data_IF_829205251076
#
_entry.id   IF_829205251076
#
_cell.length_a   1.000
_cell.length_b   1.000
_cell.length_c   1.000
_cell.angle_alpha   90.00
_cell.angle_beta   90.00
_cell.angle_gamma   90.00
#
_symmetry.space_group_name_H-M   'P 1'
#
loop_
_entity.id
_entity.type
_entity.pdbx_description
1 polymer ?
#
# COMPACT_ATOMS: atom_id res chain seq x y z
N UNK A 1 -5.79 12.52 -11.05
CA UNK A 1 -4.70 11.77 -10.09
C UNK A 1 -5.83 11.24 -8.88
N UNK A 2 -4.95 10.20 -8.62
CA UNK A 2 -6.10 9.67 -7.47
C UNK A 2 -5.17 9.08 -6.39
N UNK A 3 -4.94 9.46 -5.15
CA UNK A 3 -4.53 9.16 -3.92
C UNK A 3 -4.51 7.99 -3.43
N UNK A 4 -4.40 7.02 -3.35
CA UNK A 4 -4.49 6.01 -1.92
C UNK A 4 -4.12 5.87 -0.78
N UNK A 5 -4.56 5.78 0.13
CA UNK A 5 -4.57 5.80 1.25
C UNK A 5 -4.87 4.51 1.55
N UNK A 6 -3.91 3.89 2.72
CA UNK A 6 -4.42 2.12 3.02
C UNK A 6 -4.14 2.02 4.79
N UNK A 7 -4.50 2.31 5.25
CA UNK A 7 -4.07 1.98 6.93
C UNK A 7 -3.95 0.55 7.00
N UNK A 8 -3.00 0.09 7.53
CA UNK A 8 -2.64 -1.14 8.00
C UNK A 8 -2.45 -1.53 9.23
N UNK A 9 -3.03 -2.54 10.20
CA UNK A 9 -3.29 -2.14 11.25
C UNK A 9 -2.00 -3.27 11.76
N UNK A 10 -0.84 -2.99 11.53
CA UNK A 10 0.48 -3.72 11.73
C UNK A 10 0.91 -3.41 13.14
N UNK A 11 1.28 -3.94 14.58
CA UNK A 11 1.44 -3.17 15.94
C UNK A 11 3.25 -3.29 15.26
N UNK A 12 3.85 -3.02 16.60
CA UNK A 12 5.63 -2.35 16.79
C UNK A 12 6.03 -3.83 16.70
N UNK A 13 5.17 -4.96 16.78
CA UNK A 13 5.73 -6.80 17.14
C UNK A 13 6.32 -6.67 15.81
N UNK A 14 5.33 -6.72 14.80
CA UNK A 14 5.80 -7.48 13.30
C UNK A 14 6.03 -5.59 12.26
N UNK A 15 6.21 -4.82 12.85
CA UNK A 15 6.89 -3.19 11.94
C UNK A 15 8.15 -3.94 11.46
N UNK A 16 9.07 -4.43 11.96
CA UNK A 16 10.10 -5.06 10.96
C UNK A 16 9.83 -5.47 9.99
N UNK A 17 9.22 -6.90 9.97
CA UNK A 17 8.80 -7.95 9.22
C UNK A 17 8.18 -7.22 7.67
N UNK A 18 7.31 -6.44 8.57
CA UNK A 18 6.69 -5.24 7.08
C UNK A 18 7.60 -4.69 6.46
N UNK A 19 8.48 -3.98 6.93
CA UNK A 19 8.97 -3.11 6.63
C UNK A 19 10.02 -3.67 5.50
N UNK A 20 10.50 -4.68 5.71
CA UNK A 20 11.42 -5.65 4.82
C UNK A 20 10.42 -6.07 3.47
N UNK A 21 9.19 -6.22 3.68
CA UNK A 21 8.08 -7.04 3.06
C UNK A 21 8.35 -5.73 1.83
N UNK A 22 7.49 -4.54 2.47
CA UNK A 22 7.99 -3.32 1.68
C UNK A 22 8.97 -2.60 0.54
N UNK A 23 9.77 -2.87 1.83
CA UNK A 23 11.45 -2.70 0.39
C UNK A 23 11.43 -4.10 -0.25
N UNK A 24 11.19 -5.06 -0.22
CA UNK A 24 11.29 -5.98 -1.56
C UNK A 24 10.29 -5.78 -2.60
N UNK A 25 9.14 -4.89 -2.08
CA UNK A 25 8.43 -4.81 -3.52
C UNK A 25 7.92 -3.63 -3.87
N UNK A 26 8.51 -2.77 -2.97
CA UNK A 26 8.14 -1.16 -3.38
C UNK A 26 8.70 -0.68 -5.02
N UNK A 27 9.73 -1.25 -5.62
CA UNK A 27 10.06 -1.20 -7.15
C UNK A 27 8.70 -1.61 -7.65
N UNK A 28 8.59 -3.16 -7.81
CA UNK A 28 7.33 -3.35 -8.35
C UNK A 28 6.16 -2.63 -8.19
N UNK A 29 5.35 -2.20 -7.29
CA UNK A 29 4.53 -1.38 -7.12
C UNK A 29 4.60 0.02 -7.65
N UNK A 30 5.75 0.88 -8.03
CA UNK A 30 6.36 1.97 -8.79
C UNK A 30 6.23 2.04 -9.87
N UNK A 31 6.42 0.19 -10.41
CA UNK A 31 6.64 0.34 -11.65
C UNK A 31 5.27 -0.14 -12.48
N UNK A 32 4.20 -0.01 -11.46
CA UNK A 32 2.90 -0.59 -12.38
C UNK A 32 2.55 0.87 -12.95
N UNK A 33 1.63 0.42 -14.26
CA UNK A 33 1.17 1.29 -15.26
C UNK A 33 0.85 2.65 -14.17
N UNK A 34 0.69 3.97 -14.07
CA UNK A 34 -0.10 4.99 -13.80
C UNK A 34 0.52 4.80 -12.54
N UNK A 35 1.04 4.65 -11.52
CA UNK A 35 1.87 4.77 -10.48
C UNK A 35 3.09 5.85 -10.17
N UNK A 36 2.45 6.97 -9.92
CA UNK A 36 3.77 7.83 -9.93
C UNK A 36 4.69 8.23 -8.77
N UNK A 37 4.18 7.72 -7.72
CA UNK A 37 4.68 7.68 -6.20
C UNK A 37 4.07 6.50 -5.29
N UNK A 38 4.72 5.66 -4.63
CA UNK A 38 4.58 4.98 -3.05
C UNK A 38 5.45 5.19 -2.45
N UNK A 39 4.44 5.75 -0.98
CA UNK A 39 5.46 5.66 0.07
C UNK A 39 5.25 4.93 1.14
N UNK A 40 5.96 4.48 2.08
CA UNK A 40 5.18 3.70 3.52
C UNK A 40 5.24 4.69 4.63
N UNK A 41 4.43 5.01 5.62
CA UNK A 41 4.52 5.65 6.62
C UNK A 41 4.10 4.99 7.88
N UNK A 42 4.49 5.34 9.10
CA UNK A 42 4.88 4.66 10.17
C UNK A 42 4.17 5.32 11.42
N UNK A 43 2.83 5.12 11.97
CA UNK A 43 1.94 5.69 13.09
C UNK A 43 2.67 4.88 14.04
N UNK A 44 2.35 5.36 15.65
CA UNK A 44 2.72 4.92 16.68
C UNK A 44 2.36 3.34 16.85
N UNK A 45 0.88 2.91 16.03
CA UNK A 45 0.59 1.43 16.29
C UNK A 45 -0.16 1.04 15.14
N UNK A 46 0.23 1.54 14.28
CA UNK A 46 -0.03 1.11 12.54
C UNK A 46 0.67 2.05 11.69
N UNK A 47 0.44 1.28 10.04
CA UNK A 47 1.52 1.88 8.94
C UNK A 47 0.18 2.26 8.20
N UNK A 48 0.84 3.06 7.03
CA UNK A 48 -0.30 3.47 6.09
C UNK A 48 0.75 3.21 4.49
N UNK A 49 0.36 3.21 3.80
CA UNK A 49 0.84 3.39 2.46
C UNK A 49 -0.05 4.30 1.77
N UNK A 50 1.06 5.69 0.98
CA UNK A 50 0.50 6.39 0.62
C UNK A 50 0.85 6.50 -0.76
N UNK A 51 0.12 6.46 -1.89
CA UNK A 51 0.44 5.93 -3.59
C UNK A 51 -0.36 7.04 -4.69
N UNK A 52 0.47 7.14 -5.50
CA UNK A 52 -0.44 8.65 -6.26
C UNK A 52 -0.98 7.41 -7.94
N UNK A 53 -1.29 7.89 -8.19
CA UNK A 53 -2.32 6.84 -9.60
C UNK A 53 -2.71 8.05 -10.34
N UNK A 54 -2.53 7.96 -11.71
CA UNK A 54 -2.89 8.95 -13.00
C UNK A 54 -4.55 8.96 -12.70
N UNK A 55 -5.04 7.85 -12.83
CA UNK A 55 -6.26 7.02 -13.03
C UNK A 55 -6.75 6.31 -11.95
N UNK A 56 -7.90 6.24 -11.33
CA UNK A 56 -8.52 5.24 -10.84
C UNK A 56 -8.22 3.47 -11.65
N UNK A 57 -8.39 3.71 -13.06
CA UNK A 57 -8.66 1.87 -13.43
C UNK A 57 -6.89 2.28 -13.17
N UNK A 58 -5.94 2.90 -13.03
CA UNK A 58 -4.67 2.15 -13.28
C UNK A 58 -4.16 1.34 -11.63
N UNK A 59 -5.45 1.95 -10.59
CA UNK A 59 -5.11 1.49 -9.38
C UNK A 59 -5.96 0.29 -9.34
N UNK A 60 -7.23 0.33 -9.91
CA UNK A 60 -7.82 -1.19 -10.11
C UNK A 60 -7.54 -2.37 -10.79
N UNK A 61 -6.04 -1.97 -12.00
CA UNK A 61 -5.75 -2.93 -12.46
C UNK A 61 -4.50 -3.43 -11.64
N UNK A 62 -3.68 -2.12 -10.53
CA UNK A 62 -2.66 -2.82 -9.97
C UNK A 62 -3.25 -4.26 -9.06
N UNK A 63 -4.72 -3.55 -8.53
CA UNK A 63 -5.22 -4.50 -7.53
C UNK A 63 -5.33 -5.79 -7.98
N UNK A 64 -5.63 -6.02 -9.76
CA UNK A 64 -5.64 -7.19 -10.06
C UNK A 64 -3.84 -7.63 -10.73
N UNK A 65 -3.15 -7.42 -10.37
CA UNK A 65 -1.62 -8.12 -10.96
C UNK A 65 -1.05 -8.86 -10.12
N UNK A 66 -0.15 -10.00 -10.53
CA UNK A 66 0.67 -10.76 -9.90
C UNK A 66 1.30 -10.12 -8.43
N UNK A 67 2.23 -9.13 -9.13
CA UNK A 67 2.33 -8.30 -7.61
C UNK A 67 2.02 -8.20 -6.51
N UNK A 68 0.31 -7.42 -6.65
CA UNK A 68 -0.65 -7.12 -5.47
C UNK A 68 -0.61 -9.11 -4.80
N UNK A 69 -1.36 -9.90 -5.90
CA UNK A 69 -1.59 -11.26 -5.45
C UNK A 69 -0.33 -11.51 -4.41
N UNK A 70 0.68 -11.41 -4.63
CA UNK A 70 2.47 -12.00 -3.95
C UNK A 70 2.01 -10.90 -2.65
N UNK A 71 2.12 -9.36 -2.80
CA UNK A 71 2.16 -9.28 -1.62
C UNK A 71 1.37 -8.48 -0.54
N UNK A 72 0.02 -8.72 -1.25
CA UNK A 72 -0.96 -8.53 -0.14
C UNK A 72 -1.44 -9.66 0.86
N UNK A 73 -1.02 -11.07 0.36
CA UNK A 73 -1.52 -12.20 1.26
C UNK A 73 -0.04 -12.00 2.38
N UNK A 74 1.11 -11.72 2.31
CA UNK A 74 2.10 -11.31 2.88
C UNK A 74 1.98 -10.49 3.92
N UNK A 75 1.11 -8.97 3.29
CA UNK A 75 1.06 -8.04 4.10
C UNK A 75 -0.53 -8.69 5.14
N UNK A 76 -1.02 -9.19 4.56
CA UNK A 76 -2.38 -9.35 5.55
C UNK A 76 -2.14 -10.36 6.84
N UNK A 77 -1.11 -11.09 6.23
CA UNK A 77 -0.72 -12.59 7.40
C UNK A 77 0.32 -11.39 8.73
N UNK A 78 0.12 -10.39 8.75
CA UNK A 78 0.91 -9.71 9.41
C UNK A 78 -0.10 -8.53 10.61
N UNK A 79 -1.20 -8.46 10.50
CA UNK A 79 -2.51 -7.65 10.73
C UNK A 79 -2.91 -7.87 11.86
N UNK A 80 -3.15 -7.09 12.90
CA UNK A 80 -4.01 -7.31 14.02
C UNK A 80 -5.45 -7.07 14.54
N UNK A 81 -5.81 -6.16 13.20
CA UNK A 81 -6.86 -5.64 12.73
C UNK A 81 -7.46 -5.71 11.62
N UNK A 82 -8.47 -4.80 11.59
CA UNK A 82 -8.48 -4.69 10.06
C UNK A 82 -8.16 -3.55 9.11
N UNK A 83 -7.89 -3.55 7.90
CA UNK A 83 -7.49 -2.75 7.33
C UNK A 83 -8.47 -1.42 7.03
N UNK A 84 -8.12 -0.26 6.70
CA UNK A 84 -8.96 0.64 5.85
C UNK A 84 -8.67 0.99 4.91
N UNK A 85 -9.15 1.84 3.54
CA UNK A 85 -8.65 2.44 2.46
C UNK A 85 -9.27 3.30 2.04
N UNK A 86 -8.73 4.66 1.20
CA UNK A 86 -9.37 5.54 0.61
C UNK A 86 -9.06 5.74 -0.41
N UNK A 87 -9.63 6.11 -1.62
CA UNK A 87 -9.44 6.62 -2.82
C UNK A 87 -9.53 8.29 -2.88
N UNK A 88 -8.80 9.14 -2.92
CA UNK A 88 -9.32 10.46 -2.45
C UNK A 88 -8.73 10.96 -4.12
N UNK A 89 -9.14 12.44 -4.11
CA UNK A 89 -8.53 13.54 -4.79
C UNK A 89 -8.28 14.39 -4.56
N UNK A 90 -7.17 15.48 -4.67
CA UNK A 90 -6.62 16.40 -4.49
C UNK A 90 -7.68 17.33 -4.45
N UNK A 91 -8.09 18.61 -3.76
CA UNK A 91 -8.89 19.50 -4.16
C UNK A 91 -8.11 20.82 -3.49
N UNK A 92 -6.98 20.99 -3.02
CA UNK A 92 -6.28 21.52 -2.69
C UNK A 92 -4.90 21.84 -2.35
#
# INVERSE_FOLDING_TARGET
MITRIVQLPIGPENGAAFEAIFAAYQYQIKAAPGCTSVQLLKAAECYFTYSIWERQEDLDNYRHSDTFAEVWPKTKALFNGKPAAWSCEVKG
#
